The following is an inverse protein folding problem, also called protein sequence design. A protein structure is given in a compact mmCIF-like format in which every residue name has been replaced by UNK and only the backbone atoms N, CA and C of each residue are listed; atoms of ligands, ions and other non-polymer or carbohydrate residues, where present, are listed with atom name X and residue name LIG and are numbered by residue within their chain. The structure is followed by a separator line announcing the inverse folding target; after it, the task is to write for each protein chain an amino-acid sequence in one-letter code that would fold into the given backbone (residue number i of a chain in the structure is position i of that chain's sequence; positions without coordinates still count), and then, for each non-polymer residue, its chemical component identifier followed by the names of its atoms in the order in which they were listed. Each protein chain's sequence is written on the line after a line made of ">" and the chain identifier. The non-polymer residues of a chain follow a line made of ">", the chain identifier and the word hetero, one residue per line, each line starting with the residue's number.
data_IF_636697194415
#
_entry.id   IF_636697194415
#
_cell.length_a   1.000
_cell.length_b   1.000
_cell.length_c   1.000
_cell.angle_alpha   90.00
_cell.angle_beta   90.00
_cell.angle_gamma   90.00
#
_symmetry.space_group_name_H-M   'P 1'
#
loop_
_entity.id
_entity.type
_entity.pdbx_description
1 polymer ?
#
# COMPACT_ATOMS: atom_id res chain seq x y z
N UNK A 1 -1.46 -11.14 -4.74
CA UNK A 1 -2.01 -9.23 -4.40
C UNK A 1 -2.64 -9.10 -4.85
N UNK A 2 -3.31 -7.92 -4.84
CA UNK A 2 -4.45 -7.90 -6.45
C UNK A 2 -4.19 -6.01 -6.79
N UNK A 3 -4.61 -5.74 -8.04
CA UNK A 3 -4.89 -5.11 -8.65
C UNK A 3 -5.83 -4.47 -9.34
N UNK A 4 -6.09 -3.15 -8.99
CA UNK A 4 -7.56 -2.75 -9.36
C UNK A 4 -8.04 -2.86 -11.06
N UNK A 5 -6.95 -3.11 -11.99
CA UNK A 5 -7.16 -3.62 -13.25
C UNK A 5 -7.54 -5.29 -13.72
N UNK A 6 -8.50 -4.80 -14.65
CA UNK A 6 -9.72 -5.88 -14.89
C UNK A 6 -8.38 -6.56 -16.21
N UNK A 7 -7.59 -6.06 -16.98
CA UNK A 7 -7.11 -6.61 -17.92
C UNK A 7 -5.20 -5.96 -17.49
N UNK A 8 -4.35 -6.39 -18.27
CA UNK A 8 -2.93 -5.51 -18.08
C UNK A 8 -2.52 -5.48 -16.78
N UNK A 9 -3.13 -6.82 -15.98
CA UNK A 9 -2.54 -6.00 -14.02
C UNK A 9 -0.89 -6.81 -14.55
N UNK A 10 0.26 -5.65 -13.44
CA UNK A 10 1.52 -6.22 -13.64
C UNK A 10 1.64 -6.82 -11.87
N UNK A 11 2.94 -7.24 -11.91
CA UNK A 11 2.97 -7.59 -10.11
C UNK A 11 3.75 -6.59 -9.73
N UNK A 12 4.28 -5.20 -10.15
CA UNK A 12 4.71 -4.12 -9.44
C UNK A 12 3.47 -3.53 -9.54
N UNK A 13 2.62 -3.50 -10.29
CA UNK A 13 1.24 -2.63 -10.40
C UNK A 13 0.18 -3.17 -9.29
N UNK A 14 0.40 -4.12 -8.51
CA UNK A 14 -0.23 -4.85 -7.48
C UNK A 14 0.29 -4.38 -6.44
N UNK A 15 -1.10 -4.41 -5.01
CA UNK A 15 -0.84 -4.32 -3.80
C UNK A 15 -1.27 -5.94 -2.96
N UNK A 16 -0.45 -6.31 -2.00
CA UNK A 16 -0.83 -7.34 -1.10
C UNK A 16 -2.21 -7.54 -0.62
N UNK A 17 -3.24 -8.36 -0.61
CA UNK A 17 -4.50 -8.64 -0.55
C UNK A 17 -4.63 -9.34 0.84
N UNK A 18 -3.65 -10.35 1.62
CA UNK A 18 -3.24 -11.33 2.26
C UNK A 18 -2.24 -11.96 2.43
N UNK A 19 -1.87 -12.58 3.39
CA UNK A 19 -0.47 -13.23 3.71
C UNK A 19 -0.20 -14.05 2.61
N UNK A 20 1.50 -14.53 2.76
CA UNK A 20 1.55 -15.85 2.15
C UNK A 20 1.40 -17.10 2.64
N UNK A 21 0.75 -18.07 1.81
CA UNK A 21 -0.08 -19.17 1.77
C UNK A 21 1.69 -20.23 2.41
N UNK A 22 1.36 -20.86 3.34
CA UNK A 22 2.35 -22.05 3.29
C UNK A 22 2.31 -23.36 2.05
N UNK A 23 3.81 -23.10 2.12
CA UNK A 23 3.85 -24.45 1.14
C UNK A 23 2.86 -25.75 1.11
N UNK A 24 2.20 -26.10 2.12
CA UNK A 24 1.23 -27.36 2.97
C UNK A 24 -0.09 -27.28 2.40
N UNK A 25 -0.67 -25.88 2.13
CA UNK A 25 -1.47 -25.22 2.00
C UNK A 25 -2.04 -24.64 0.70
N UNK A 26 -3.25 -25.64 -0.23
CA UNK A 26 -3.36 -25.50 -1.55
C UNK A 26 -4.11 -24.31 -2.06
N UNK A 27 -4.52 -23.68 -0.82
CA UNK A 27 -6.23 -23.10 -1.02
C UNK A 27 -6.56 -21.14 0.10
N UNK A 28 -6.56 -20.70 -0.18
CA UNK A 28 -6.43 -19.92 0.97
C UNK A 28 -7.30 -18.66 0.54
N UNK A 29 -9.10 -18.24 1.49
CA UNK A 29 -9.66 -16.97 1.43
C UNK A 29 -9.27 -15.75 1.15
N UNK A 30 -9.35 -15.00 0.30
CA UNK A 30 -9.27 -13.44 -0.14
C UNK A 30 -10.59 -12.85 0.03
N UNK A 31 -10.24 -11.61 0.29
CA UNK A 31 -11.88 -10.85 0.25
C UNK A 31 -12.18 -10.31 -0.72
N UNK A 32 -13.24 -10.48 -1.52
CA UNK A 32 -13.57 -10.41 -2.83
C UNK A 32 -13.90 -8.82 -3.15
N UNK A 33 -12.50 -8.39 -3.53
CA UNK A 33 -12.32 -6.92 -4.23
C UNK A 33 -12.10 -7.11 -6.06
N UNK A 34 -13.09 -6.72 -6.83
CA UNK A 34 -13.30 -6.11 -7.86
C UNK A 34 -11.26 -5.91 -8.34
N UNK A 35 -11.37 -6.26 -9.54
CA UNK A 35 -10.14 -5.96 -9.99
C UNK A 35 -9.46 -7.83 -10.36
N UNK A 36 -7.56 -8.18 -10.89
CA UNK A 36 -7.01 -8.83 -10.94
C UNK A 36 -6.45 -9.47 -9.74
N UNK A 37 -6.47 -10.43 -9.63
CA UNK A 37 -5.81 -11.23 -8.15
C UNK A 37 -4.50 -12.22 -8.75
N UNK A 38 -3.43 -11.66 -8.61
CA UNK A 38 -2.09 -12.60 -8.96
C UNK A 38 -1.70 -13.28 -7.60
N UNK A 39 -0.77 -14.87 -7.94
CA UNK A 39 -0.32 -15.05 -7.27
C UNK A 39 1.21 -15.59 -7.80
N UNK A 40 2.07 -15.40 -7.22
CA UNK A 40 3.87 -16.28 -7.56
C UNK A 40 3.77 -17.51 -6.53
N UNK A 41 4.21 -18.19 -6.78
CA UNK A 41 5.23 -19.07 -6.49
C UNK A 41 6.62 -19.19 -5.69
N UNK A 42 6.84 -18.62 -4.17
CA UNK A 42 8.02 -18.78 -3.62
C UNK A 42 8.75 -20.50 -3.25
N UNK A 43 10.06 -20.45 -3.62
CA UNK A 43 10.85 -21.13 -3.16
C UNK A 43 10.89 -21.58 -1.91
N UNK A 44 11.93 -22.84 -1.46
CA UNK A 44 12.61 -22.98 0.16
C UNK A 44 13.56 -21.62 0.53
N UNK A 45 14.05 -21.50 -0.74
CA UNK A 45 15.52 -20.22 -0.55
C UNK A 45 14.62 -18.85 -0.93
N UNK A 46 12.86 -18.93 -0.82
CA UNK A 46 12.72 -17.18 -0.68
C UNK A 46 12.31 -16.68 -2.36
N UNK A 47 12.97 -17.55 -3.03
CA UNK A 47 12.99 -16.84 -4.30
C UNK A 47 11.35 -17.11 -5.02
N UNK A 48 10.88 -16.09 -5.78
CA UNK A 48 9.71 -15.42 -6.79
C UNK A 48 9.61 -16.23 -7.70
N UNK A 49 8.98 -16.59 -8.37
CA UNK A 49 8.73 -17.44 -9.65
C UNK A 49 8.50 -15.93 -10.61
N UNK A 50 9.25 -16.34 -11.84
CA UNK A 50 9.44 -15.26 -12.64
C UNK A 50 8.14 -14.62 -13.86
N UNK A 51 7.23 -15.88 -13.55
CA UNK A 51 5.92 -15.32 -14.13
C UNK A 51 4.86 -15.58 -12.80
N UNK A 52 3.66 -14.70 -12.90
CA UNK A 52 2.87 -15.03 -11.94
C UNK A 52 1.64 -15.80 -12.67
N UNK A 53 0.69 -16.39 -11.86
CA UNK A 53 -0.80 -16.72 -12.42
C UNK A 53 -1.48 -15.61 -12.10
N UNK A 54 -2.64 -15.32 -12.69
CA UNK A 54 -3.74 -13.87 -12.55
C UNK A 54 -5.03 -14.95 -12.74
N UNK A 55 -6.38 -14.52 -11.82
CA UNK A 55 -7.50 -14.44 -12.07
C UNK A 55 -8.38 -12.91 -11.76
N UNK A 56 -8.90 -12.79 -12.93
CA UNK A 56 -9.81 -11.22 -12.56
C UNK A 56 -11.59 -11.66 -12.32
N UNK A 57 -12.19 -10.70 -11.30
CA UNK A 57 -13.13 -10.77 -10.90
C UNK A 57 -13.64 -9.30 -11.25
N UNK A 58 -15.22 -8.90 -11.18
CA UNK A 58 -15.77 -7.74 -11.66
C UNK A 58 -15.95 -7.31 -10.53
N UNK A 59 -15.76 -8.43 -9.32
CA UNK A 59 -16.78 -8.38 -7.97
C UNK A 59 -18.38 -8.09 -8.33
N UNK A 60 -19.09 -9.26 -7.82
CA UNK A 60 -20.33 -10.22 -8.27
C UNK A 60 -21.11 -9.64 -6.79
N UNK A 61 -22.05 -8.96 -6.59
CA UNK A 61 -23.24 -8.61 -5.06
C UNK A 61 -24.79 -8.52 -6.15
N UNK A 62 -25.38 -8.85 -5.14
CA UNK A 62 -26.93 -9.00 -5.41
C UNK A 62 -27.27 -7.21 -5.02
N UNK A 63 -26.63 -7.27 -3.99
CA UNK A 63 -27.36 -5.92 -3.17
C UNK A 63 -26.54 -4.44 -3.32
N UNK A 64 -27.54 -3.91 -3.61
CA UNK A 64 -27.12 -2.52 -4.07
C UNK A 64 -26.63 -1.44 -2.50
N UNK A 65 -25.31 -0.65 -2.77
CA UNK A 65 -24.96 0.01 -1.36
C UNK A 65 -25.12 1.70 -2.13
N UNK A 66 -25.43 2.49 -1.16
CA UNK A 66 -25.36 3.63 -0.93
C UNK A 66 -24.28 3.89 -0.39
N UNK A 67 -23.90 5.10 -0.98
CA UNK A 67 -22.06 5.91 -0.13
C UNK A 67 -22.51 6.57 0.56
N UNK A 68 -21.69 6.07 1.87
CA UNK A 68 -22.16 6.99 3.27
C UNK A 68 -20.72 8.12 3.32
N UNK A 69 -19.63 7.71 2.77
CA UNK A 69 -18.87 8.93 3.14
C UNK A 69 -17.47 8.42 2.11
N UNK A 70 -16.56 9.38 1.87
CA UNK A 70 -15.38 9.17 0.59
C UNK A 70 -14.54 9.75 1.43
N UNK A 71 -13.39 9.02 2.10
CA UNK A 71 -12.07 9.74 1.95
C UNK A 71 -11.10 9.61 0.64
N UNK A 72 -10.74 10.80 0.19
CA UNK A 72 -9.34 10.67 -0.81
C UNK A 72 -8.30 11.52 -0.23
N UNK A 73 -7.49 10.85 -0.10
CA UNK A 73 -6.10 11.78 0.31
C UNK A 73 -5.57 11.86 -0.84
N UNK A 74 -5.18 11.57 -2.12
CA UNK A 74 -4.63 11.98 -3.45
C UNK A 74 -5.04 13.19 -4.12
N UNK A 75 -4.96 13.62 -4.66
CA UNK A 75 -3.34 14.50 -5.25
C UNK A 75 -2.10 14.24 -3.93
N UNK A 76 -2.77 15.23 -3.28
CA UNK A 76 -2.23 16.05 -2.34
C UNK A 76 -1.46 15.24 -1.03
N UNK A 77 -1.68 14.64 -0.55
CA UNK A 77 -1.68 13.43 0.46
C UNK A 77 -1.44 14.32 2.09
N UNK A 78 -2.18 14.93 2.39
CA UNK A 78 -2.66 16.38 2.95
C UNK A 78 -2.15 15.59 4.41
N UNK A 79 -2.53 14.29 4.91
CA UNK A 79 -1.90 14.10 6.29
C UNK A 79 -0.57 13.91 6.74
N UNK A 80 -0.49 13.10 7.76
CA UNK A 80 1.13 12.94 8.99
C UNK A 80 1.64 12.10 8.02
N UNK A 81 2.98 12.38 7.91
CA UNK A 81 3.95 11.50 7.01
C UNK A 81 4.81 11.36 8.50
N UNK A 82 4.88 9.89 8.44
CA UNK A 82 6.15 9.57 9.33
C UNK A 82 7.41 8.04 8.39
N UNK A 83 8.12 8.52 7.78
CA UNK A 83 9.38 8.06 7.00
C UNK A 83 8.41 8.17 5.38
N UNK A 84 7.17 8.48 4.81
CA UNK A 84 6.80 8.80 3.64
C UNK A 84 7.11 10.69 3.76
N UNK A 85 6.78 10.50 2.31
CA UNK A 85 6.69 11.74 1.59
C UNK A 85 5.55 12.32 0.53
N UNK A 86 4.98 12.97 0.25
CA UNK A 86 3.98 12.97 -1.07
C UNK A 86 5.15 13.94 -1.81
N UNK A 87 5.62 13.80 -3.24
CA UNK A 87 5.66 14.37 -4.31
C UNK A 87 5.21 13.59 -5.53
N UNK A 88 5.14 14.81 -6.46
CA UNK A 88 4.97 14.18 -7.84
C UNK A 88 3.53 13.69 -7.80
N UNK A 89 2.40 14.34 -7.18
CA UNK A 89 1.18 13.68 -6.99
C UNK A 89 1.07 12.10 -6.18
N UNK A 90 2.20 12.08 -5.99
CA UNK A 90 2.10 10.23 -5.56
C UNK A 90 2.99 10.52 -3.88
N UNK A 91 2.73 9.52 -3.21
CA UNK A 91 3.08 9.06 -1.72
C UNK A 91 3.90 7.94 -1.61
N UNK A 92 5.33 8.07 -1.65
CA UNK A 92 6.67 7.68 -1.42
C UNK A 92 6.97 7.40 0.07
N UNK A 93 7.73 6.09 -0.22
CA UNK A 93 8.97 5.83 1.36
C UNK A 93 9.94 7.28 1.18
N UNK A 94 10.29 8.06 2.49
CA UNK A 94 11.34 8.86 2.35
C UNK A 94 12.73 8.71 2.12
N UNK A 95 13.56 9.39 1.24
CA UNK A 95 15.28 8.89 1.31
C UNK A 95 15.30 9.47 2.45
N UNK A 96 16.80 8.57 2.90
CA UNK A 96 17.29 8.24 4.34
C UNK A 96 18.36 9.08 4.35
N UNK A 97 18.94 9.99 2.85
CA UNK A 97 20.29 10.20 2.74
C UNK A 97 19.95 11.95 3.42
N UNK A 98 21.25 12.45 3.98
CA UNK A 98 20.91 13.69 4.76
C UNK A 98 21.24 15.03 3.72
N UNK A 99 20.79 15.85 3.38
CA UNK A 99 21.56 17.04 2.53
C UNK A 99 22.68 17.35 3.09
N UNK A 100 23.11 17.64 4.06
CA UNK A 100 24.63 17.99 4.16
C UNK A 100 25.70 16.70 4.17
N UNK A 101 25.02 16.09 4.23
CA UNK A 101 26.31 14.35 4.07
C UNK A 101 26.18 13.96 2.64
N UNK A 102 25.90 15.05 1.73
CA UNK A 102 26.09 15.01 0.31
C UNK A 102 27.65 15.68 -0.23
N UNK A 103 28.81 14.64 -0.47
CA UNK A 103 30.20 15.32 -0.41
C UNK A 103 30.25 15.49 -1.95
N UNK A 104 29.37 15.83 -2.87
CA UNK A 104 29.52 16.02 -4.27
C UNK A 104 27.56 16.45 -4.97
N UNK A 105 27.14 17.59 -4.82
CA UNK A 105 25.64 18.06 -5.48
C UNK A 105 25.44 17.66 -7.07
N UNK A 106 26.97 17.63 -7.64
CA UNK A 106 26.60 17.84 -8.77
C UNK A 106 26.68 16.32 -9.56
N UNK A 107 27.23 15.39 -8.95
CA UNK A 107 27.63 14.02 -9.10
C UNK A 107 26.15 12.89 -8.41
N UNK A 108 24.84 13.59 -8.04
CA UNK A 108 23.48 13.29 -7.12
C UNK A 108 23.13 12.68 -8.50
N UNK A 109 22.86 11.65 -8.36
CA UNK A 109 21.37 11.31 -9.39
C UNK A 109 19.79 11.88 -9.41
N UNK A 110 19.50 11.33 -8.06
CA UNK A 110 18.42 11.89 -7.30
C UNK A 110 18.55 12.51 -6.05
N UNK A 111 18.29 13.72 -5.39
CA UNK A 111 18.37 14.11 -4.30
C UNK A 111 16.85 13.36 -3.49
N UNK A 112 15.74 13.46 -3.68
CA UNK A 112 14.75 13.14 -2.94
C UNK A 112 14.84 11.01 -2.45
N UNK A 113 15.63 10.63 -3.15
CA UNK A 113 16.24 9.42 -2.68
C UNK A 113 17.41 9.19 -2.36
N UNK A 114 18.45 9.98 -2.27
CA UNK A 114 20.07 10.27 -1.80
C UNK A 114 20.08 9.14 -0.63
N UNK A 115 21.23 8.42 -1.03
CA UNK A 115 21.35 7.64 -0.21
C UNK A 115 20.18 6.38 0.59
N UNK A 116 19.46 6.12 -0.51
CA UNK A 116 18.55 4.95 -0.40
C UNK A 116 17.21 5.74 0.16
N UNK A 117 16.17 4.89 0.02
CA UNK A 117 14.90 5.05 0.16
C UNK A 117 14.34 4.66 1.94
N UNK A 118 13.84 4.74 2.94
CA UNK A 118 13.37 4.00 4.02
C UNK A 118 12.90 2.49 3.51
N UNK A 119 12.79 1.58 4.81
CA UNK A 119 12.33 0.59 3.77
C UNK A 119 10.78 0.07 5.13
N UNK A 120 10.39 1.25 5.80
CA UNK A 120 9.34 1.44 6.12
C UNK A 120 8.53 2.87 6.51
N UNK A 121 7.45 3.19 6.54
CA UNK A 121 6.83 4.44 6.44
C UNK A 121 5.44 4.16 7.07
N UNK A 122 5.11 5.02 7.77
CA UNK A 122 3.58 5.61 8.14
C UNK A 122 3.18 6.95 7.82
N UNK A 123 1.80 6.70 7.16
CA UNK A 123 1.00 7.54 6.35
C UNK A 123 -0.21 7.76 7.49
N UNK A 124 -0.64 8.69 8.02
CA UNK A 124 -1.86 9.03 9.03
C UNK A 124 -2.72 9.97 8.03
N UNK A 125 -3.70 9.08 7.87
CA UNK A 125 -4.65 10.10 7.15
C UNK A 125 -4.89 11.50 7.73
N UNK A 126 -5.54 12.34 6.63
CA UNK A 126 -5.71 13.92 7.19
C UNK A 126 -6.92 14.10 7.77
N UNK A 127 -8.04 12.97 7.67
CA UNK A 127 -9.38 12.90 8.72
C UNK A 127 -10.16 11.43 8.07
N UNK A 128 -10.41 11.07 9.76
CA UNK A 128 -11.20 10.10 9.17
C UNK A 128 -12.61 10.42 9.52
N UNK A 129 -13.19 9.23 8.98
CA UNK A 129 -15.30 8.85 8.68
C UNK A 129 -15.93 9.01 10.64
N UNK A 130 -17.14 10.11 10.87
CA UNK A 130 -17.59 10.13 11.67
C UNK A 130 -19.22 9.95 11.10
N UNK A 131 -19.54 8.84 11.04
CA UNK A 131 -21.09 8.33 10.53
C UNK A 131 -22.51 9.06 11.65
N UNK A 132 -21.69 9.74 12.78
CA UNK A 132 -22.48 10.28 13.88
C UNK A 132 -23.05 8.87 14.42
N UNK A 133 -23.28 8.05 14.64
CA UNK A 133 -24.20 7.05 15.25
C UNK A 133 -23.09 5.69 15.20
N UNK A 134 -23.18 4.72 16.05
CA UNK A 134 -22.93 3.42 15.29
C UNK A 134 -24.01 2.78 14.62
N UNK A 135 -23.45 2.44 13.23
CA UNK A 135 -24.16 1.81 12.03
C UNK A 135 -22.99 1.02 11.40
N UNK A 136 -23.53 -0.46 11.04
CA UNK A 136 -22.91 -1.06 9.98
C UNK A 136 -22.66 -0.50 8.42
N UNK A 137 -21.56 -0.35 8.39
CA UNK A 137 -20.92 -0.15 7.02
C UNK A 137 -19.82 -0.78 6.29
N UNK A 138 -19.69 -0.82 5.24
CA UNK A 138 -18.40 -1.40 4.19
C UNK A 138 -18.17 -0.45 4.05
N UNK A 139 -16.38 -1.05 4.44
CA UNK A 139 -15.51 -0.13 4.15
C UNK A 139 -14.36 -0.73 3.44
N UNK A 140 -14.09 -0.15 2.04
CA UNK A 140 -12.93 -0.47 0.82
C UNK A 140 -12.35 0.67 0.96
N UNK A 141 -10.98 -0.44 0.19
CA UNK A 141 -9.83 0.42 -0.24
C UNK A 141 -9.41 0.37 -1.51
N UNK A 142 -9.39 1.62 -2.23
CA UNK A 142 -9.07 1.59 -3.79
C UNK A 142 -7.57 2.63 -3.44
N UNK A 143 -6.83 1.21 -4.38
CA UNK A 143 -5.13 1.99 -3.87
C UNK A 143 -4.66 1.66 -6.09
N UNK A 144 -4.20 2.49 -5.71
CA UNK A 144 -3.06 2.34 -7.37
C UNK A 144 -1.54 2.75 -7.21
N UNK A 145 -1.17 1.70 -7.10
CA UNK A 145 0.55 1.47 -6.37
C UNK A 145 1.08 1.39 -7.69
N UNK A 146 2.76 1.79 -7.91
CA UNK A 146 3.26 0.84 -9.08
C UNK A 146 4.78 0.93 -7.89
N UNK A 147 5.49 -0.25 -8.06
CA UNK A 147 7.20 -0.15 -7.43
C UNK A 147 8.24 0.45 -8.54
N UNK A 148 8.84 1.36 -8.36
CA UNK A 148 9.50 2.09 -9.08
C UNK A 148 10.83 1.94 -8.76
N UNK A 149 12.17 1.83 -9.35
CA UNK A 149 13.54 1.55 -8.82
C UNK A 149 14.39 2.77 -9.27
N UNK A 150 14.39 3.87 -8.19
CA UNK A 150 15.34 5.01 -8.54
C UNK A 150 16.77 4.72 -8.26
N UNK A 151 16.99 3.63 -8.84
CA UNK A 151 18.34 3.14 -8.69
C UNK A 151 19.07 2.09 -9.41
N UNK A 152 18.71 2.56 -10.74
CA UNK A 152 18.74 1.58 -12.23
C UNK A 152 20.50 1.42 -12.63
N UNK A 153 21.34 2.23 -11.50
CA UNK A 153 22.96 1.69 -11.73
C UNK A 153 23.55 1.19 -10.85
N UNK A 154 24.41 0.43 -11.03
CA UNK A 154 25.24 -0.81 -10.42
C UNK A 154 25.86 0.05 -9.03
N UNK A 155 26.53 1.34 -9.33
CA UNK A 155 27.34 2.31 -8.67
C UNK A 155 26.23 3.49 -7.93
N UNK A 156 24.92 3.09 -8.02
CA UNK A 156 23.55 3.81 -7.29
C UNK A 156 23.40 3.02 -6.01
N UNK A 157 23.67 1.64 -6.16
CA UNK A 157 23.29 0.82 -5.02
C UNK A 157 24.42 0.25 -4.24
N UNK A 158 23.58 1.05 -2.88
CA UNK A 158 24.86 0.91 -1.58
C UNK A 158 24.39 -0.25 -0.62
N UNK A 159 23.57 -1.22 -0.57
CA UNK A 159 23.53 -2.62 -0.24
C UNK A 159 24.93 -3.68 -0.84
N UNK A 160 25.21 -4.35 0.07
CA UNK A 160 25.69 -5.42 -0.47
C UNK A 160 25.47 -6.40 -1.74
N UNK A 161 26.11 -6.58 -2.77
CA UNK A 161 25.71 -6.85 -4.34
C UNK A 161 24.90 -8.47 -3.69
N UNK A 162 25.09 -9.22 -2.59
CA UNK A 162 24.29 -10.54 -2.27
C UNK A 162 23.12 -10.49 -1.97
N UNK A 163 22.40 -8.93 -1.22
CA UNK A 163 21.53 -8.76 -1.02
C UNK A 163 20.43 -8.15 -1.86
N UNK A 164 20.69 -7.98 -3.33
CA UNK A 164 19.84 -7.45 -4.26
C UNK A 164 19.15 -8.75 -4.62
N UNK A 165 17.85 -8.15 -5.21
CA UNK A 165 17.06 -9.22 -5.61
C UNK A 165 16.76 -9.44 -6.66
N UNK A 166 17.71 -8.00 -7.84
CA UNK A 166 18.20 -8.49 -9.34
C UNK A 166 19.44 -8.07 -9.29
N UNK A 167 19.96 -8.25 -10.22
CA UNK A 167 21.21 -7.32 -10.50
C UNK A 167 20.41 -6.60 -11.86
N UNK A 168 20.11 -7.20 -12.82
CA UNK A 168 19.47 -6.58 -14.25
C UNK A 168 18.68 -5.74 -14.04
N UNK A 169 18.33 -5.34 -12.87
CA UNK A 169 17.40 -4.07 -12.70
C UNK A 169 15.88 -4.12 -13.07
N UNK A 170 15.51 -5.55 -13.00
CA UNK A 170 13.39 -5.69 -13.76
C UNK A 170 12.59 -4.89 -12.91
N UNK A 171 11.57 -4.12 -13.53
CA UNK A 171 11.03 -3.33 -13.09
C UNK A 171 9.89 -4.16 -12.19
N UNK A 172 10.30 -4.93 -11.31
CA UNK A 172 9.19 -6.05 -10.37
C UNK A 172 10.23 -6.18 -9.30
N UNK A 173 10.81 -5.08 -8.24
CA UNK A 173 11.17 -4.91 -6.88
C UNK A 173 10.28 -5.57 -6.36
N UNK A 174 10.84 -5.37 -4.64
CA UNK A 174 9.87 -5.44 -3.80
C UNK A 174 9.32 -4.02 -3.52
N UNK A 175 7.71 -3.95 -3.27
CA UNK A 175 7.22 -3.13 -1.85
C UNK A 175 5.54 -2.61 -2.31
N UNK A 176 4.93 -2.65 -0.68
CA UNK A 176 3.76 -2.48 -0.59
C UNK A 176 3.02 -1.44 0.19
N UNK A 177 1.97 -1.60 0.06
CA UNK A 177 1.54 -0.60 0.94
C UNK A 177 0.40 -1.26 1.44
N UNK A 178 0.01 -1.06 2.82
CA UNK A 178 -1.06 -2.09 3.39
C UNK A 178 -2.10 -0.68 4.23
N UNK A 179 -3.29 -0.82 3.75
CA UNK A 179 -4.24 0.29 5.03
C UNK A 179 -4.75 -0.15 6.09
N UNK A 180 -4.50 -0.07 7.01
CA UNK A 180 -5.11 -0.06 8.35
C UNK A 180 -6.16 0.81 9.13
N UNK A 181 -7.22 0.05 9.67
CA UNK A 181 -8.22 0.73 10.30
C UNK A 181 -7.92 0.69 11.63
N UNK A 182 -8.93 1.50 12.75
CA UNK A 182 -8.68 1.46 13.79
C UNK A 182 -10.86 2.06 13.97
N UNK A 183 -11.01 1.74 14.95
CA UNK A 183 -12.86 1.94 14.70
C UNK A 183 -13.04 2.94 16.42
N UNK A 184 -14.08 3.31 16.71
CA UNK A 184 -14.95 3.70 17.70
C UNK A 184 -16.47 3.87 17.69
N UNK A 185 -16.73 3.23 18.95
CA UNK A 185 -18.14 3.40 19.05
C UNK A 185 -18.74 4.97 19.81
N UNK A 186 -17.55 5.60 20.43
CA UNK A 186 -17.67 7.21 20.71
C UNK A 186 -17.28 8.29 20.19
N UNK A 187 -17.34 9.20 20.68
CA UNK A 187 -17.29 10.82 19.62
C UNK A 187 -16.01 10.94 19.17
N UNK A 188 -15.59 11.09 17.73
CA UNK A 188 -14.41 10.77 17.38
C UNK A 188 -13.99 12.56 17.48
N UNK A 189 -14.76 13.64 17.44
CA UNK A 189 -14.17 14.72 17.82
C UNK A 189 -14.20 14.87 19.33
N UNK A 190 -14.21 14.15 20.45
CA UNK A 190 -14.10 13.93 21.56
C UNK A 190 -12.64 13.48 21.99
N UNK A 191 -13.00 12.03 23.01
CA UNK A 191 -12.45 11.69 23.53
C UNK A 191 -12.25 9.97 23.61
N UNK A 192 -12.63 9.68 22.26
CA UNK A 192 -13.23 8.45 21.74
C UNK A 192 -11.76 7.19 22.60
N UNK A 193 -12.40 5.84 22.86
CA UNK A 193 -11.43 4.64 22.95
C UNK A 193 -11.31 4.11 21.96
N UNK A 194 -10.56 3.91 20.82
CA UNK A 194 -10.46 3.51 19.86
C UNK A 194 -9.87 1.97 20.07
N UNK A 195 -10.01 0.72 18.70
CA UNK A 195 -9.71 -0.09 18.76
C UNK A 195 -8.17 -0.48 18.45
N UNK A 196 -7.11 -1.44 18.55
CA UNK A 196 -6.24 -1.88 17.83
C UNK A 196 -6.33 -1.60 16.14
N UNK A 197 -4.93 -1.16 15.63
CA UNK A 197 -4.83 -1.30 14.26
C UNK A 197 -5.31 -2.01 13.36
N UNK A 198 -6.09 -2.50 12.55
CA UNK A 198 -6.50 -3.59 11.44
C UNK A 198 -6.18 -3.35 10.39
N UNK A 199 -5.57 -4.73 9.33
CA UNK A 199 -5.48 -3.98 8.09
C UNK A 199 -7.01 -3.92 7.29
N UNK A 200 -7.23 -3.42 6.68
CA UNK A 200 -8.51 -2.56 5.56
C UNK A 200 -8.35 -3.10 4.35
N UNK A 201 -8.93 -4.49 3.44
CA UNK A 201 -8.80 -4.84 2.24
C UNK A 201 -10.37 -4.66 1.60
N UNK A 202 -11.05 -4.78 2.17
CA UNK A 202 -12.54 -4.98 2.51
C UNK A 202 -13.06 -5.57 3.06
N UNK A 203 -13.95 -4.70 4.29
CA UNK A 203 -14.60 -5.07 5.56
C UNK A 203 -16.16 -4.57 5.54
N UNK A 204 -16.60 -5.40 6.03
CA UNK A 204 -17.97 -4.93 7.12
C UNK A 204 -17.79 -4.65 8.41
N UNK A 205 -17.84 -3.26 8.67
CA UNK A 205 -17.47 -3.02 10.52
C UNK A 205 -19.35 -2.51 10.79
N UNK A 206 -19.35 -2.24 12.23
CA UNK A 206 -20.09 -1.84 13.06
C UNK A 206 -19.65 -0.49 13.91
N UNK A 207 -19.59 0.76 13.84
CA UNK A 207 -18.80 1.60 14.66
C UNK A 207 -19.59 2.52 14.23
N UNK A 208 -19.38 3.77 15.09
CA UNK A 208 -19.63 5.18 14.87
C UNK A 208 -18.52 6.03 14.08
N UNK A 209 -17.03 5.73 14.17
CA UNK A 209 -16.01 6.27 14.33
C UNK A 209 -15.00 5.46 13.21
N UNK A 210 -14.59 6.01 12.42
CA UNK A 210 -13.37 4.98 11.64
C UNK A 210 -12.16 5.76 11.49
N UNK A 211 -10.83 5.65 11.73
CA UNK A 211 -9.77 6.26 11.78
C UNK A 211 -8.75 5.30 10.39
N UNK A 212 -7.80 6.03 10.09
CA UNK A 212 -7.09 5.29 8.75
C UNK A 212 -5.60 5.67 8.74
N UNK A 213 -4.57 4.88 8.47
CA UNK A 213 -3.50 4.82 8.38
C UNK A 213 -2.98 4.37 7.02
N UNK A 214 -1.75 4.63 6.10
CA UNK A 214 -1.45 3.66 5.31
C UNK A 214 -0.30 3.36 5.31
N UNK A 215 0.30 2.01 5.61
CA UNK A 215 1.52 1.72 5.58
C UNK A 215 2.57 1.53 4.77
N UNK A 216 3.36 1.96 4.46
CA UNK A 216 4.30 1.76 2.90
C UNK A 216 5.95 0.50 3.40
N UNK A 217 6.00 -0.42 2.47
CA UNK A 217 7.06 -0.58 2.75
C UNK A 217 7.87 -1.71 1.56
N UNK A 218 9.30 -1.60 2.02
CA UNK A 218 10.34 -2.39 0.86
C UNK A 218 10.98 -3.29 2.05
N UNK A 219 11.54 -4.28 0.58
CA UNK A 219 12.57 -5.01 1.24
C UNK A 219 13.72 -4.75 1.13
N UNK A 220 14.16 -3.95 -0.29
CA UNK A 220 15.36 -3.42 -0.96
C UNK A 220 15.23 -1.15 -1.35
N UNK A 221 16.24 -0.87 -0.13
CA UNK A 221 16.26 0.47 -0.13
C UNK A 221 16.43 0.85 -1.38
N UNK A 222 17.18 0.16 -2.38
CA UNK A 222 17.16 0.57 -4.59
C UNK A 222 15.37 0.34 -4.99
N UNK A 223 14.25 -0.45 -4.19
CA UNK A 223 13.40 0.45 -4.61
C UNK A 223 11.91 1.01 -3.82
N UNK A 224 11.36 1.94 -4.42
CA UNK A 224 10.40 2.38 -3.44
C UNK A 224 9.00 2.12 -4.39
N UNK A 225 7.75 2.45 -3.15
CA UNK A 225 6.07 2.46 -3.92
C UNK A 225 5.90 3.60 -3.99
N UNK A 226 5.31 3.97 -5.21
CA UNK A 226 4.76 4.96 -5.72
C UNK A 226 3.46 5.12 -6.00
N UNK A 227 2.50 6.04 -4.58
CA UNK A 227 0.85 5.58 -4.45
C UNK A 227 0.55 6.62 -5.35
N UNK A 228 -0.14 6.70 -6.56
CA UNK A 228 -0.70 7.52 -7.14
C UNK A 228 -2.74 8.03 -6.51
N UNK A 229 -2.56 7.01 -6.32
CA UNK A 229 -4.08 6.72 -5.73
C UNK A 229 -4.62 6.32 -4.40
N UNK A 230 -4.80 6.88 -3.40
CA UNK A 230 -5.25 6.06 -2.08
C UNK A 230 -7.00 6.96 -1.51
N UNK A 231 -7.80 5.72 -1.62
CA UNK A 231 -9.05 6.64 -1.55
C UNK A 231 -9.74 5.19 -0.66
N UNK A 232 -10.64 5.76 0.56
CA UNK A 232 -11.71 4.80 1.48
C UNK A 232 -12.65 5.24 1.11
N UNK A 233 -13.71 4.11 0.70
CA UNK A 233 -15.20 4.09 0.79
C UNK A 233 -15.61 3.67 1.75
N UNK A 234 -16.65 4.46 2.56
CA UNK A 234 -18.03 3.38 3.32
C UNK A 234 -19.05 3.70 2.76
N UNK A 235 -19.90 2.35 2.93
CA UNK A 235 -20.88 2.39 1.74
C UNK A 235 -21.92 1.52 2.89
N UNK A 236 -23.56 1.50 2.92
CA UNK A 236 -24.16 0.93 3.64
C UNK A 236 -25.14 1.05 2.56
N UNK A 237 -25.55 -0.93 2.77
CA UNK A 237 -27.09 -1.44 2.02
C UNK A 237 -28.23 -0.98 2.49
N UNK A 238 -28.62 -1.01 0.76
CA UNK A 238 -30.21 0.05 0.63
C UNK A 238 -30.77 -0.56 -0.15
#
# INVERSE_FOLDING_TARGET
>A
MNSKLLAGATWGGSVSIGDAVGGHESSVALPLKPGTYLAKAIDSSGIRSLTFSSVSTKDATVLAFGNLDTISEHPNFPGVHSGTVALDDALKLAGVGLFDSIPDFDALFDLDSYGGVNVSGIYDFSAGIDLGAVKRCRLSTLITALVINPFNLIDHRTAMIDSWEDFDGAAAGDGDIIVEVRETDDDPGGSPTWSAWARLDQAEKNARGFDFRARLSTTDPAYNISVSELTINAEEVV
#
